data_IF_902824656661
#
_entry.id   IF_902824656661
#
_cell.length_a   1.000
_cell.length_b   1.000
_cell.length_c   1.000
_cell.angle_alpha   90.00
_cell.angle_beta   90.00
_cell.angle_gamma   90.00
#
_symmetry.space_group_name_H-M   'P 1'
#
loop_
_entity.id
_entity.type
_entity.pdbx_description
1 polymer ?
#
# COMPACT_ATOMS: atom_id res chain seq x y z
N UNK A 1 13.52 5.62 -10.75
CA UNK A 1 12.90 4.33 -10.86
C UNK A 1 11.58 4.33 -9.71
N UNK A 2 12.22 4.29 -8.56
CA UNK A 2 10.92 4.46 -7.52
C UNK A 2 9.76 5.00 -7.88
N UNK A 3 9.36 6.55 -7.81
CA UNK A 3 8.19 7.14 -8.30
C UNK A 3 7.51 6.38 -9.45
N UNK A 4 8.40 5.83 -10.13
CA UNK A 4 7.49 5.11 -11.55
C UNK A 4 6.63 3.82 -11.13
N UNK A 5 7.14 2.90 -9.98
CA UNK A 5 6.63 2.02 -9.52
C UNK A 5 5.45 2.44 -8.48
N UNK A 6 5.77 3.72 -7.79
CA UNK A 6 4.49 4.05 -6.87
C UNK A 6 4.22 4.46 -7.50
N UNK A 7 3.49 5.49 -8.47
CA UNK A 7 2.51 6.03 -9.74
C UNK A 7 1.70 5.04 -10.33
N UNK A 8 2.99 4.07 -10.90
CA UNK A 8 1.95 3.05 -11.23
C UNK A 8 1.04 2.20 -10.55
N UNK A 9 1.73 1.72 -9.35
CA UNK A 9 0.81 1.39 -8.13
C UNK A 9 0.04 2.33 -7.74
N UNK A 10 -0.20 3.36 -7.56
CA UNK A 10 -1.40 4.49 -7.24
C UNK A 10 -2.35 4.50 -8.02
N UNK A 11 -1.90 4.74 -9.41
CA UNK A 11 -3.15 4.22 -9.97
C UNK A 11 -3.94 3.41 -10.33
N UNK A 12 -3.07 1.86 -10.19
CA UNK A 12 -3.70 0.82 -10.07
C UNK A 12 -4.83 0.49 -9.32
N UNK A 13 -4.17 0.85 -7.70
CA UNK A 13 -5.06 0.95 -6.84
C UNK A 13 -6.17 2.06 -6.42
N UNK A 14 -5.54 3.40 -7.18
CA UNK A 14 -7.22 4.24 -7.27
C UNK A 14 -7.92 3.13 -8.64
N UNK A 15 -7.90 2.80 -9.50
CA UNK A 15 -8.99 2.61 -10.77
C UNK A 15 -9.54 1.25 -9.74
N UNK A 16 -8.57 0.16 -9.19
CA UNK A 16 -9.59 -0.79 -8.04
C UNK A 16 -10.35 -0.48 -7.12
N UNK A 17 -10.06 0.75 -6.49
CA UNK A 17 -11.05 1.59 -5.67
C UNK A 17 -12.00 1.93 -6.46
N UNK A 18 -12.12 3.00 -7.56
CA UNK A 18 -13.06 3.34 -8.34
C UNK A 18 -14.13 2.20 -9.18
N UNK A 19 -13.74 0.96 -9.45
CA UNK A 19 -14.43 -0.37 -9.71
C UNK A 19 -14.82 -0.57 -8.86
N UNK A 20 -14.45 -1.20 -7.79
CA UNK A 20 -14.59 -1.77 -6.61
C UNK A 20 -15.19 -1.10 -5.20
N UNK A 21 -14.94 -0.49 -5.51
CA UNK A 21 -15.50 0.26 -3.56
C UNK A 21 -14.02 0.40 -2.80
N UNK A 22 -14.51 -0.27 -1.70
CA UNK A 22 -13.21 -0.20 -0.65
C UNK A 22 -12.89 -1.48 -0.46
N UNK A 23 -12.43 -2.61 -1.15
CA UNK A 23 -11.50 -3.94 -1.08
C UNK A 23 -10.84 -2.95 0.02
N UNK A 24 -10.75 -4.09 0.99
CA UNK A 24 -9.02 -4.16 2.09
C UNK A 24 -8.00 -4.66 0.72
N UNK A 25 -7.02 -3.77 0.31
CA UNK A 25 -6.30 -3.76 -0.66
C UNK A 25 -4.81 -3.56 0.14
N UNK A 26 -4.65 -4.10 1.21
CA UNK A 26 -3.20 -4.30 2.01
C UNK A 26 -2.60 -5.09 1.41
N UNK A 27 -1.51 -4.58 0.68
CA UNK A 27 -0.29 -5.00 -0.14
C UNK A 27 0.47 -4.69 1.19
N UNK A 28 0.66 -5.46 1.89
CA UNK A 28 1.22 -5.76 3.05
C UNK A 28 2.72 -6.23 2.11
N UNK A 29 4.00 -5.65 2.40
CA UNK A 29 5.29 -6.32 1.68
C UNK A 29 5.33 -6.17 0.15
N UNK A 30 4.35 -5.84 -0.30
CA UNK A 30 4.30 -5.42 -2.12
C UNK A 30 4.41 -4.24 -2.87
N UNK A 31 5.10 -3.22 -1.56
CA UNK A 31 5.37 -1.82 -2.09
C UNK A 31 6.68 -1.40 -2.93
N UNK A 32 6.63 -0.56 -3.71
CA UNK A 32 7.54 -0.17 -4.62
C UNK A 32 8.91 -0.49 -4.38
N UNK A 33 9.32 -0.20 -3.00
CA UNK A 33 10.72 -0.56 -2.41
C UNK A 33 10.96 -2.11 -2.59
N UNK A 34 9.76 -3.14 -1.75
CA UNK A 34 10.19 -4.32 -2.30
C UNK A 34 10.29 -5.13 -3.12
N UNK A 35 9.08 -4.79 -4.65
CA UNK A 35 9.28 -4.64 -5.72
C UNK A 35 10.55 -4.56 -6.33
N UNK A 36 11.30 -3.59 -6.14
CA UNK A 36 12.68 -2.91 -6.89
C UNK A 36 13.69 -4.01 -5.98
N UNK A 37 13.86 -4.13 -4.75
CA UNK A 37 14.99 -4.81 -4.48
C UNK A 37 14.79 -6.58 -4.40
N UNK A 38 13.60 -6.90 -4.22
CA UNK A 38 13.21 -8.55 -5.13
C UNK A 38 13.53 -8.81 -6.56
N UNK A 39 13.48 -7.47 -7.39
CA UNK A 39 13.20 -8.15 -8.95
C UNK A 39 14.63 -7.37 -9.53
N UNK A 40 15.41 -6.58 -8.39
CA UNK A 40 17.08 -6.21 -9.33
C UNK A 40 17.82 -6.58 -8.18
N UNK A 41 17.69 -7.04 -7.14
CA UNK A 41 18.97 -7.44 -5.74
C UNK A 41 19.00 -6.52 -5.59
N UNK A 42 19.38 -6.29 -3.84
CA UNK A 42 19.88 -5.21 -3.47
C UNK A 42 21.43 -5.23 -3.71
N UNK A 43 22.22 -6.08 -3.85
CA UNK A 43 23.64 -6.28 -4.68
C UNK A 43 23.68 -5.23 -5.65
N UNK A 44 22.84 -5.12 -6.08
CA UNK A 44 22.98 -4.03 -8.06
C UNK A 44 22.53 -3.06 -7.72
N UNK A 45 22.12 -2.23 -6.80
CA UNK A 45 21.08 -0.86 -6.16
C UNK A 45 22.52 -0.28 -6.19
N UNK A 46 22.78 0.53 -6.09
CA UNK A 46 23.47 1.50 -5.99
C UNK A 46 24.01 2.26 -4.44
N UNK A 47 24.91 2.62 -3.92
CA UNK A 47 24.43 2.76 -2.29
C UNK A 47 23.68 3.35 -1.98
N UNK A 48 24.09 4.99 -2.91
CA UNK A 48 23.03 6.33 -2.48
C UNK A 48 21.86 5.62 -2.57
N UNK A 49 21.41 4.50 -3.56
CA UNK A 49 19.63 4.55 -3.94
C UNK A 49 19.34 2.88 -2.66
N UNK A 50 20.34 2.42 -1.91
CA UNK A 50 20.05 2.14 -0.73
C UNK A 50 19.67 2.14 0.26
N UNK A 51 20.20 3.61 0.74
CA UNK A 51 20.01 4.25 1.60
C UNK A 51 19.03 5.45 1.73
N UNK A 52 18.51 5.73 0.24
CA UNK A 52 17.68 7.10 -0.15
C UNK A 52 16.00 5.84 0.37
N UNK A 53 16.02 4.92 -0.31
CA UNK A 53 14.73 4.16 0.01
C UNK A 53 14.25 4.11 0.96
N UNK A 54 14.59 3.39 2.47
CA UNK A 54 14.16 3.45 3.29
C UNK A 54 13.57 4.84 3.94
N UNK A 55 13.96 5.91 3.89
CA UNK A 55 13.64 7.48 4.07
C UNK A 55 12.03 7.41 3.32
N UNK A 56 11.73 6.54 2.25
CA UNK A 56 10.65 6.52 1.52
C UNK A 56 9.33 5.82 2.33
N UNK A 57 9.87 4.82 3.12
CA UNK A 57 9.32 3.63 3.92
C UNK A 57 7.74 4.29 4.30
N UNK A 58 7.49 5.40 4.96
CA UNK A 58 6.26 6.07 5.42
C UNK A 58 4.83 5.82 4.15
N UNK A 59 5.66 5.98 2.78
CA UNK A 59 4.77 6.03 1.94
C UNK A 59 4.07 4.80 1.04
N UNK A 60 5.49 3.78 0.75
CA UNK A 60 5.63 2.80 0.21
C UNK A 60 5.47 1.40 1.42
N UNK A 61 4.80 1.79 2.64
CA UNK A 61 5.14 0.45 3.44
C UNK A 61 3.74 -0.53 3.17
N UNK A 62 2.37 0.63 3.55
CA UNK A 62 1.30 -0.18 3.11
C UNK A 62 0.37 0.55 2.34
N UNK A 63 -0.59 0.24 1.13
CA UNK A 63 -1.22 1.17 0.45
C UNK A 63 -2.80 0.93 0.86
N UNK A 64 -3.34 0.33 2.22
CA UNK A 64 -4.32 0.62 2.08
C UNK A 64 -4.97 2.08 2.45
N UNK A 65 -4.05 2.75 2.96
CA UNK A 65 -4.32 4.46 3.12
C UNK A 65 -4.11 5.14 2.03
N UNK A 66 -3.89 4.93 1.08
CA UNK A 66 -3.41 5.65 0.23
C UNK A 66 -3.92 6.47 -0.64
N UNK A 67 -3.36 8.05 -0.43
CA UNK A 67 -3.66 9.34 -0.67
C UNK A 67 -4.83 9.71 -2.03
N UNK A 68 -4.20 8.73 -3.13
CA UNK A 68 -4.62 9.22 -4.05
C UNK A 68 -6.59 8.90 -4.11
N UNK A 69 -6.61 7.66 -3.22
CA UNK A 69 -8.22 7.29 -3.54
C UNK A 69 -8.79 7.94 -3.05
N UNK A 70 -8.04 8.41 -1.08
CA UNK A 70 -9.02 9.27 -0.33
C UNK A 70 -9.45 10.54 -1.04
N UNK A 71 -8.21 11.31 -2.03
CA UNK A 71 -8.50 12.50 -2.55
C UNK A 71 -9.66 12.45 -3.91
N UNK A 72 -9.49 11.20 -4.48
CA UNK A 72 -10.71 10.98 -5.38
C UNK A 72 -12.55 10.91 -4.55
N UNK A 73 -12.19 10.26 -3.35
CA UNK A 73 -13.32 9.66 -2.95
C UNK A 73 -14.01 11.34 -2.45
N UNK A 74 -13.34 11.84 -1.86
CA UNK A 74 -13.74 13.26 -1.21
C UNK A 74 -13.38 14.51 -2.32
N UNK A 75 -13.37 14.44 -3.43
CA UNK A 75 -14.17 15.02 -4.90
C UNK A 75 -15.50 14.69 -5.68
N UNK A 76 -14.91 12.89 -5.52
CA UNK A 76 -17.11 12.65 -6.00
C UNK A 76 -17.86 12.87 -5.02
N UNK A 77 -17.33 13.07 -3.37
CA UNK A 77 -18.37 13.46 -2.85
C UNK A 77 -18.98 15.17 -3.00
N UNK A 78 -17.71 15.77 -3.37
CA UNK A 78 -18.11 17.25 -3.43
C UNK A 78 -18.72 17.18 -5.01
N UNK A 79 -18.28 16.98 -6.10
CA UNK A 79 -19.23 16.76 -7.50
C UNK A 79 -20.98 16.14 -6.64
N UNK A 80 -21.43 15.04 -6.49
CA UNK A 80 -22.50 14.71 -5.96
C UNK A 80 -23.25 15.77 -5.20
N UNK A 81 -22.59 16.48 -4.28
CA UNK A 81 -23.29 17.35 -3.18
C UNK A 81 -23.32 18.99 -3.59
N UNK A 82 -22.35 19.27 -4.90
CA UNK A 82 -23.08 20.47 -5.50
C UNK A 82 -22.21 21.49 -5.19
N UNK A 83 -20.86 21.16 -4.14
CA UNK A 83 -19.94 21.99 -3.79
C UNK A 83 -18.49 22.85 -4.63
N UNK A 84 -18.52 23.54 -4.38
CA UNK A 84 -17.33 23.93 -5.36
C UNK A 84 -15.66 23.43 -5.00
N UNK A 85 -15.22 22.95 -6.02
CA UNK A 85 -14.26 22.32 -6.22
C UNK A 85 -13.21 23.05 -5.19
N UNK A 86 -12.84 24.37 -5.52
CA UNK A 86 -11.99 25.05 -4.97
C UNK A 86 -12.20 25.41 -3.49
N UNK A 87 -13.22 24.99 -3.06
CA UNK A 87 -13.44 25.08 -1.43
C UNK A 87 -13.13 23.84 -0.90
N UNK A 88 -13.55 22.49 -1.65
CA UNK A 88 -13.44 21.30 -1.29
C UNK A 88 -11.46 21.17 -1.32
N UNK A 89 -11.19 21.45 -2.18
CA UNK A 89 -10.11 21.34 -2.36
C UNK A 89 -9.14 22.35 -1.06
N UNK A 90 -9.28 23.50 -0.65
CA UNK A 90 -8.65 24.00 0.48
C UNK A 90 -9.41 23.39 2.06
N UNK A 91 -10.14 22.43 2.33
CA UNK A 91 -10.55 22.19 3.16
C UNK A 91 -10.09 21.03 3.01
N UNK A 92 -9.93 19.94 2.10
CA UNK A 92 -8.75 18.82 1.83
C UNK A 92 -7.58 19.52 2.76
N UNK A 93 -6.73 20.40 1.74
CA UNK A 93 -5.25 21.28 2.56
C UNK A 93 -5.19 21.75 3.81
N UNK A 94 -6.53 22.34 4.36
CA UNK A 94 -6.43 22.23 5.96
C UNK A 94 -6.79 21.41 6.84
N UNK A 95 -7.27 20.11 6.20
CA UNK A 95 -7.43 18.69 6.79
C UNK A 95 -6.73 18.26 7.35
N UNK A 96 -5.50 18.38 6.32
CA UNK A 96 -4.48 17.87 5.54
C UNK A 96 -3.51 18.62 7.05
N UNK A 97 -3.28 19.32 7.10
CA UNK A 97 -2.41 20.18 7.72
C UNK A 97 -2.81 20.03 9.42
N UNK A 98 -3.72 20.48 9.56
CA UNK A 98 -4.51 20.28 10.95
C UNK A 98 -4.07 18.59 11.52
N UNK A 99 -4.48 17.75 10.74
CA UNK A 99 -4.06 16.41 10.64
C UNK A 99 -2.65 16.19 11.06
N UNK A 100 -1.28 16.84 10.49
CA UNK A 100 -0.27 16.45 10.52
C UNK A 100 0.35 16.93 11.86
N UNK A 101 -0.24 18.34 12.27
CA UNK A 101 -0.26 18.80 13.36
C UNK A 101 -0.58 17.83 14.92
N UNK A 102 -1.89 17.48 14.31
CA UNK A 102 -2.78 16.44 15.50
C UNK A 102 -1.58 15.31 15.73
N UNK A 103 -1.53 14.63 14.69
CA UNK A 103 -0.97 13.58 14.76
C UNK A 103 0.06 13.70 15.77
N UNK A 104 1.07 14.55 14.88
CA UNK A 104 2.51 14.42 16.06
C UNK A 104 2.18 15.15 17.42
N UNK A 105 1.11 15.88 17.45
CA UNK A 105 0.59 16.25 19.43
C UNK A 105 0.53 14.99 19.81
N UNK A 106 -0.38 14.11 19.09
CA UNK A 106 -1.18 13.03 20.05
C UNK A 106 -0.05 11.62 19.62
N UNK A 107 0.79 11.80 19.21
CA UNK A 107 1.71 11.05 18.96
C UNK A 107 2.96 11.22 20.42
N UNK A 108 3.26 12.20 20.63
CA UNK A 108 4.30 12.89 21.36
C UNK A 108 3.47 12.38 22.51
N UNK A 109 2.31 13.17 22.61
CA UNK A 109 1.51 13.46 24.18
C UNK A 109 1.32 11.63 24.56
N UNK A 110 1.06 10.32 23.89
CA UNK A 110 0.74 9.76 24.11
C UNK A 110 2.08 8.78 24.76
N UNK A 111 3.16 8.74 24.06
CA UNK A 111 4.09 8.50 24.12
C UNK A 111 4.93 9.07 25.61
N UNK A 112 4.98 10.30 25.66
CA UNK A 112 5.14 10.59 27.42
C UNK A 112 4.18 10.26 28.66
N UNK A 113 3.01 10.05 28.54
CA UNK A 113 1.81 9.82 28.96
C UNK A 113 1.96 7.81 29.67
N UNK A 114 1.96 6.94 28.27
CA UNK A 114 2.33 5.56 28.71
C UNK A 114 3.70 5.27 28.61
N UNK A 115 4.56 6.35 27.95
CA UNK A 115 6.17 5.83 28.22
C UNK A 115 6.04 4.64 26.40
N UNK A 116 7.14 4.92 25.86
CA UNK A 116 7.39 3.80 24.67
C UNK A 116 6.93 2.30 24.63
N UNK A 117 8.09 1.63 25.75
CA UNK A 117 7.62 0.68 25.80
C UNK A 117 6.58 -0.06 26.58
N UNK A 118 6.17 0.87 27.05
CA UNK A 118 4.47 -0.06 27.54
C UNK A 118 3.13 0.81 26.20
N UNK A 119 3.79 0.94 25.43
CA UNK A 119 2.70 1.68 24.32
C UNK A 119 2.71 0.32 23.32
N UNK A 120 0.85 0.09 23.12
CA UNK A 120 0.64 -1.02 22.45
C UNK A 120 1.17 -1.51 20.93
N UNK A 121 1.93 -2.61 20.54
CA UNK A 121 2.43 -2.75 19.70
C UNK A 121 1.52 -2.74 18.50
N UNK A 122 2.11 -2.08 17.61
CA UNK A 122 3.27 -1.80 16.95
C UNK A 122 4.12 -0.52 16.85
N UNK A 123 3.37 0.43 17.84
CA UNK A 123 4.33 1.91 17.52
C UNK A 123 5.62 1.98 17.56
N UNK A 124 6.20 1.41 18.36
CA UNK A 124 7.67 1.16 18.22
C UNK A 124 8.42 0.39 17.06
N UNK A 125 7.87 -0.59 16.70
CA UNK A 125 8.39 -1.88 15.60
C UNK A 125 8.05 -0.82 14.11
N UNK A 126 7.23 -0.24 13.95
CA UNK A 126 7.19 0.67 12.92
C UNK A 126 8.22 1.41 12.65
N UNK A 127 8.57 2.19 13.26
CA UNK A 127 9.47 3.37 13.32
C UNK A 127 11.23 2.38 12.97
N UNK A 128 11.31 1.65 13.95
CA UNK A 128 12.95 0.50 13.38
C UNK A 128 12.51 0.11 12.13
N UNK A 129 11.53 -0.35 11.65
CA UNK A 129 11.20 -1.42 10.56
C UNK A 129 12.43 -0.58 8.81
N UNK A 130 12.15 0.19 8.79
CA UNK A 130 13.32 0.72 7.47
C UNK A 130 14.55 0.63 7.66
N UNK A 131 15.07 1.24 8.79
CA UNK A 131 16.34 0.65 9.59
C UNK A 131 16.92 -0.69 9.78
N UNK A 132 16.09 -1.68 9.97
CA UNK A 132 16.30 -2.67 9.99
C UNK A 132 16.79 -3.54 8.96
N UNK A 133 15.62 -3.13 7.70
CA UNK A 133 16.04 -3.42 6.15
C UNK A 133 17.22 -2.53 5.91
N UNK A 134 17.57 -1.14 6.26
CA UNK A 134 18.89 -0.52 5.17
C UNK A 134 19.92 -0.99 5.86
N UNK A 135 20.23 -1.73 7.29
CA UNK A 135 21.13 -2.79 8.12
C UNK A 135 21.17 -3.57 7.49
N UNK A 136 20.16 -4.52 6.58
CA UNK A 136 20.53 -5.88 6.09
C UNK A 136 21.14 -5.95 4.76
N UNK A 137 20.09 -4.44 4.15
CA UNK A 137 20.67 -4.51 2.92
C UNK A 137 22.65 -3.89 3.00
N UNK A 138 22.96 -3.37 3.83
CA UNK A 138 24.10 -2.83 4.28
C UNK A 138 25.27 -3.76 4.33
N UNK A 139 24.63 -4.67 4.70
CA UNK A 139 25.45 -6.46 5.98
C UNK A 139 25.74 -7.63 4.78
N UNK A 140 24.01 -7.79 4.56
CA UNK A 140 24.28 -9.00 3.60
C UNK A 140 23.16 -8.29 2.56
N UNK A 141 24.00 -8.23 1.53
CA UNK A 141 22.88 -7.64 0.06
C UNK A 141 22.86 -8.83 -0.51
N UNK A 142 21.71 -8.76 -0.89
CA UNK A 142 20.93 -10.15 -2.14
C UNK A 142 21.20 -9.96 -3.18
N UNK A 143 21.38 -10.94 -3.67
CA UNK A 143 21.18 -10.45 -4.81
C UNK A 143 19.75 -11.22 -6.15
N UNK A 144 20.31 -10.85 -7.39
CA UNK A 144 18.69 -11.28 -8.31
C UNK A 144 18.23 -12.76 -7.62
N UNK A 145 16.73 -12.70 -6.99
CA UNK A 145 16.10 -13.56 -7.11
C UNK A 145 15.13 -14.35 -8.41
N UNK A 146 15.53 -14.84 -9.18
CA UNK A 146 14.70 -15.27 -10.75
C UNK A 146 13.81 -15.45 -10.44
N UNK A 147 13.41 -16.63 -9.58
CA UNK A 147 12.47 -17.59 -8.99
C UNK A 147 11.31 -16.42 -8.39
N UNK A 148 11.42 -15.59 -7.76
CA UNK A 148 10.49 -14.81 -7.41
C UNK A 148 10.27 -14.04 -8.42
N UNK A 149 11.07 -13.46 -9.06
CA UNK A 149 10.36 -12.60 -11.08
C UNK A 149 9.80 -13.73 -11.67
N UNK A 150 9.89 -14.79 -11.47
CA UNK A 150 9.18 -15.59 -12.45
C UNK A 150 7.91 -15.96 -11.96
N UNK A 151 7.62 -16.07 -10.41
CA UNK A 151 6.47 -15.94 -9.94
C UNK A 151 5.62 -14.49 -10.18
N UNK A 152 6.32 -13.67 -9.65
CA UNK A 152 5.87 -12.17 -10.21
C UNK A 152 5.28 -11.67 -12.00
N UNK A 153 6.10 -12.73 -12.70
CA UNK A 153 5.55 -12.85 -13.82
C UNK A 153 4.32 -13.67 -14.20
N UNK A 154 4.56 -14.78 -13.54
CA UNK A 154 3.24 -15.79 -13.61
C UNK A 154 1.99 -15.24 -13.08
N UNK A 155 1.92 -14.74 -11.98
CA UNK A 155 0.97 -13.81 -11.12
C UNK A 155 0.34 -12.70 -12.48
N UNK A 156 1.71 -11.90 -13.09
CA UNK A 156 0.89 -10.97 -14.23
C UNK A 156 0.58 -11.47 -15.14
N UNK A 157 0.67 -12.65 -15.94
CA UNK A 157 0.17 -13.26 -17.10
C UNK A 157 -1.14 -14.05 -16.44
N UNK A 158 -1.46 -14.38 -15.02
CA UNK A 158 -2.97 -15.29 -14.64
C UNK A 158 -3.58 -13.57 -14.62
N UNK A 159 -3.37 -12.81 -14.14
CA UNK A 159 -4.15 -11.56 -13.58
C UNK A 159 -4.43 -11.15 -15.53
N UNK A 160 -3.42 -11.04 -16.39
CA UNK A 160 -3.60 -10.19 -17.81
C UNK A 160 -5.11 -11.66 -18.22
N UNK A 161 -4.77 -13.11 -18.33
CA UNK A 161 -5.52 -13.94 -18.66
C UNK A 161 -7.07 -13.92 -17.86
N UNK A 162 -6.92 -13.52 -16.55
CA UNK A 162 -8.27 -13.44 -16.27
C UNK A 162 -9.46 -12.02 -16.42
N UNK A 163 -8.53 -10.69 -16.99
CA UNK A 163 -8.56 -9.49 -17.05
C UNK A 163 -9.43 -9.62 -18.57
N UNK A 164 -8.48 -10.17 -19.22
CA UNK A 164 -9.54 -10.64 -20.77
C UNK A 164 -10.39 -11.17 -20.84
N UNK A 165 -9.89 -12.51 -19.96
CA UNK A 165 -11.85 -13.44 -20.19
C UNK A 165 -13.04 -13.01 -18.99
N UNK A 166 -12.73 -11.89 -18.28
CA UNK A 166 -13.69 -10.79 -17.53
C UNK A 166 -13.98 -9.96 -19.08
N UNK A 167 -13.52 -9.65 -19.51
CA UNK A 167 -13.68 -8.40 -20.52
C UNK A 167 -14.07 -9.31 -22.15
N UNK A 168 -14.15 -10.13 -22.02
CA UNK A 168 -15.24 -11.32 -22.93
C UNK A 168 -16.19 -11.71 -22.89
N UNK A 169 -16.44 -12.28 -21.87
CA UNK A 169 -17.41 -13.30 -21.16
C UNK A 169 -17.99 -12.80 -19.94
N UNK A 170 -19.31 -12.18 -20.05
CA UNK A 170 -20.08 -12.18 -19.31
C UNK A 170 -20.80 -12.85 -17.85
N UNK A 171 -20.82 -13.91 -18.46
CA UNK A 171 -20.93 -15.06 -17.40
C UNK A 171 -19.45 -15.52 -16.53
N UNK A 172 -18.51 -14.93 -16.77
CA UNK A 172 -17.42 -15.54 -15.88
C UNK A 172 -17.32 -15.16 -14.83
N UNK A 173 -17.52 -15.64 -13.94
CA UNK A 173 -17.20 -15.43 -11.90
C UNK A 173 -16.23 -14.97 -10.84
N UNK A 174 -15.31 -15.24 -12.37
CA UNK A 174 -13.81 -15.24 -11.93
C UNK A 174 -13.09 -13.82 -12.03
N UNK A 175 -13.48 -12.42 -11.54
CA UNK A 175 -12.88 -11.21 -11.28
C UNK A 175 -11.48 -11.46 -11.21
N UNK A 176 -10.82 -10.46 -12.15
CA UNK A 176 -9.43 -9.84 -11.81
C UNK A 176 -8.81 -9.43 -9.95
N UNK A 177 -10.08 -8.83 -9.84
CA UNK A 177 -10.36 -7.91 -8.54
C UNK A 177 -9.89 -9.18 -7.99
N UNK A 178 -10.41 -10.24 -7.29
CA UNK A 178 -10.41 -11.18 -6.73
C UNK A 178 -9.22 -11.65 -6.28
N UNK A 179 -8.53 -12.12 -7.20
CA UNK A 179 -6.79 -12.26 -7.31
C UNK A 179 -6.17 -10.95 -6.58
N UNK A 180 -6.13 -9.66 -6.71
CA UNK A 180 -5.48 -8.55 -6.57
C UNK A 180 -5.39 -8.63 -5.04
N UNK A 181 -7.01 -8.72 -4.35
CA UNK A 181 -7.21 -8.76 -2.99
C UNK A 181 -6.97 -9.82 -2.25
N UNK A 182 -6.82 -11.05 -2.71
CA UNK A 182 -6.75 -12.53 -2.01
C UNK A 182 -5.61 -12.58 -0.99
N UNK A 183 -4.60 -11.70 -1.60
CA UNK A 183 -3.75 -11.43 -0.77
C UNK A 183 -3.23 -10.82 0.59
N UNK A 184 -4.79 -9.41 0.27
CA UNK A 184 -4.85 -8.83 1.71
C UNK A 184 -5.03 -9.20 3.01
N UNK A 185 -4.09 -8.69 3.91
CA UNK A 185 -4.27 -9.33 5.48
C UNK A 185 -5.72 -8.75 5.92
N UNK A 186 -6.99 -8.31 5.35
CA UNK A 186 -8.06 -7.93 5.69
C UNK A 186 -9.17 -9.22 5.06
N UNK A 187 -8.74 -9.54 3.76
CA UNK A 187 -9.52 -10.64 3.22
C UNK A 187 -9.05 -12.00 3.52
N UNK A 188 -8.07 -12.23 4.30
CA UNK A 188 -7.44 -13.33 5.33
C UNK A 188 -8.15 -13.52 6.45
N UNK A 189 -8.46 -12.40 7.30
CA UNK A 189 -9.65 -12.10 8.41
C UNK A 189 -10.80 -12.05 8.07
N UNK A 190 -11.36 -11.32 7.23
CA UNK A 190 -12.42 -12.21 6.78
C UNK A 190 -13.42 -12.98 6.30
N UNK A 191 -12.03 -14.14 5.94
CA UNK A 191 -12.03 -15.32 5.80
C UNK A 191 -12.32 -16.11 6.89
N UNK A 192 -11.21 -15.59 7.79
CA UNK A 192 -11.26 -16.73 8.99
C UNK A 192 -12.63 -16.22 9.59
N UNK A 193 -13.75 -14.96 9.87
CA UNK A 193 -14.95 -14.85 10.19
C UNK A 193 -15.81 -15.59 9.67
N UNK A 194 -15.26 -15.67 8.41
CA UNK A 194 -16.99 -15.99 7.58
C UNK A 194 -16.85 -17.84 7.85
N UNK A 195 -15.07 -18.67 7.84
CA UNK A 195 -15.32 -19.57 8.07
C UNK A 195 -15.82 -20.36 9.48
N UNK A 196 -15.57 -19.15 11.11
CA UNK A 196 -16.28 -19.27 11.98
C UNK A 196 -17.31 -19.53 12.02
N UNK A 197 -18.00 -18.44 11.21
CA UNK A 197 -19.41 -17.92 11.45
C UNK A 197 -20.25 -18.94 10.72
N UNK A 198 -19.65 -20.03 9.98
CA UNK A 198 -20.55 -20.88 9.63
C UNK A 198 -22.26 -20.50 8.21
N UNK A 199 -21.31 -20.55 7.15
CA UNK A 199 -22.11 -20.59 6.52
C UNK A 199 -21.35 -21.64 5.22
#
# INVERSE_FOLDING_TARGET
>A
TFFLFFYALSIAITRLRAEVGFPDHDVHFGGPIQMITSSVGTANLSQASRITMPLFWFISRRFDNHIMPHQLEGFKIADRSDMEVQRTVWSILLGVAVGIVATFWILLHTSFKVGLDNMPHPSLDWGREPWSYLQQWLHSPTEIDYYHIGLIGLGFVVVCFLATMSALFLWWSLHPVGYAVAGSYGMSFCGRVCWQAGF
#
